data_IF_793488655560
#
_entry.id   IF_793488655560
#
_cell.length_a   1.000
_cell.length_b   1.000
_cell.length_c   1.000
_cell.angle_alpha   90.00
_cell.angle_beta   90.00
_cell.angle_gamma   90.00
#
_symmetry.space_group_name_H-M   'P 1'
#
loop_
_entity.id
_entity.type
_entity.pdbx_description
1 polymer ?
#
# COMPACT_ATOMS: atom_id res chain seq x y z
N UNK A 1 -1.10 -11.87 -26.16
CA UNK A 1 -2.55 -12.38 -26.36
C UNK A 1 -2.99 -12.27 -25.35
N UNK A 2 -4.35 -11.60 -25.17
CA UNK A 2 -4.70 -11.72 -23.87
C UNK A 2 -5.97 -12.85 -24.27
N UNK A 3 -5.83 -13.62 -22.74
CA UNK A 3 -6.87 -14.31 -23.01
C UNK A 3 -7.84 -14.02 -22.20
N UNK A 4 -8.78 -13.58 -22.59
CA UNK A 4 -10.16 -13.43 -22.17
C UNK A 4 -10.56 -14.86 -20.88
N UNK A 5 -10.31 -15.22 -19.81
CA UNK A 5 -10.44 -16.23 -19.20
C UNK A 5 -11.45 -15.56 -17.98
N UNK A 6 -13.09 -15.65 -17.96
CA UNK A 6 -13.68 -15.61 -17.03
C UNK A 6 -13.43 -16.09 -15.42
N UNK A 7 -14.11 -15.86 -14.41
CA UNK A 7 -13.32 -16.19 -13.14
C UNK A 7 -13.72 -17.37 -12.57
N UNK A 8 -15.11 -18.15 -13.51
CA UNK A 8 -16.00 -19.61 -13.79
C UNK A 8 -14.72 -20.33 -14.56
N UNK A 9 -14.38 -20.01 -15.48
CA UNK A 9 -13.39 -20.59 -16.38
C UNK A 9 -12.25 -21.17 -15.46
N UNK A 10 -11.35 -19.83 -14.60
CA UNK A 10 -10.38 -20.53 -13.38
C UNK A 10 -10.90 -21.35 -12.98
N UNK A 11 -12.17 -20.88 -12.17
CA UNK A 11 -12.86 -21.86 -11.05
C UNK A 11 -12.56 -23.57 -11.51
N UNK A 12 -13.39 -23.72 -12.43
CA UNK A 12 -13.35 -25.04 -13.35
C UNK A 12 -12.20 -25.72 -13.55
N UNK A 13 -11.22 -25.08 -13.91
CA UNK A 13 -9.87 -25.37 -14.24
C UNK A 13 -8.78 -25.64 -12.91
N UNK A 14 -9.31 -24.70 -11.64
CA UNK A 14 -8.70 -25.44 -10.40
C UNK A 14 -8.85 -26.49 -9.41
N UNK A 15 -10.78 -26.51 -9.79
CA UNK A 15 -11.47 -28.08 -9.19
C UNK A 15 -11.07 -29.13 -9.91
N UNK A 16 -10.53 -29.24 -11.40
CA UNK A 16 -9.80 -30.33 -12.02
C UNK A 16 -8.35 -30.73 -11.22
N UNK A 17 -7.82 -30.10 -11.06
CA UNK A 17 -6.47 -30.12 -10.72
C UNK A 17 -6.50 -31.22 -9.24
N UNK A 18 -5.47 -32.32 -9.41
CA UNK A 18 -4.89 -33.52 -8.28
C UNK A 18 -4.73 -32.59 -7.39
N UNK A 19 -4.83 -33.39 -5.86
CA UNK A 19 -4.80 -32.93 -4.60
C UNK A 19 -3.02 -32.12 -4.78
N UNK A 20 -2.48 -32.56 -4.91
CA UNK A 20 -1.19 -32.11 -4.77
C UNK A 20 -0.48 -30.82 -5.54
N UNK A 21 -1.38 -30.64 -6.59
CA UNK A 21 -1.24 -29.02 -7.37
C UNK A 21 -1.81 -28.57 -6.96
N UNK A 22 -3.41 -28.71 -6.07
CA UNK A 22 -4.35 -27.66 -5.13
C UNK A 22 -3.37 -27.44 -4.28
N UNK A 23 -2.78 -27.84 -3.72
CA UNK A 23 -2.01 -27.33 -2.80
C UNK A 23 -1.07 -26.44 -2.72
N UNK A 24 -0.14 -26.68 -3.79
CA UNK A 24 0.76 -25.82 -4.64
C UNK A 24 0.48 -24.42 -4.79
N UNK A 25 -0.76 -24.65 -5.79
CA UNK A 25 -1.64 -23.16 -5.93
C UNK A 25 -2.04 -22.62 -4.72
N UNK A 26 -2.11 -22.78 -3.48
CA UNK A 26 -3.06 -22.36 -2.35
C UNK A 26 -1.79 -21.53 -1.58
N UNK A 27 -0.61 -22.30 -1.69
CA UNK A 27 0.41 -21.69 -1.02
C UNK A 27 1.33 -20.00 -1.96
N UNK A 28 1.24 -20.43 -3.21
CA UNK A 28 1.67 -19.03 -4.03
C UNK A 28 0.47 -18.43 -3.90
N UNK A 29 -0.44 -18.54 -3.78
CA UNK A 29 -2.00 -17.46 -3.84
C UNK A 29 -1.82 -17.17 -2.73
N UNK A 30 -1.97 -17.97 -0.96
CA UNK A 30 -1.30 -17.27 -0.06
C UNK A 30 0.08 -16.28 0.18
N UNK A 31 0.44 -16.63 -0.96
CA UNK A 31 2.27 -15.98 -0.60
C UNK A 31 1.98 -14.32 -1.39
N UNK A 32 1.49 -14.82 -2.55
CA UNK A 32 0.82 -12.88 -3.40
C UNK A 32 -0.31 -12.10 -1.92
N UNK A 33 -1.44 -13.02 -1.40
CA UNK A 33 -2.17 -12.39 -0.50
C UNK A 33 -1.43 -11.98 0.42
N UNK A 34 -0.03 -12.32 0.95
CA UNK A 34 0.78 -11.92 2.20
C UNK A 34 1.66 -10.65 1.85
N UNK A 35 1.87 -10.80 0.48
CA UNK A 35 2.59 -9.83 0.32
C UNK A 35 2.32 -8.22 -0.28
N UNK A 36 0.30 -8.67 -0.27
CA UNK A 36 -0.13 -7.56 -0.64
C UNK A 36 -0.52 -6.98 0.76
N UNK A 37 -1.04 -7.89 1.81
CA UNK A 37 -1.10 -7.21 3.03
C UNK A 37 -0.08 -6.80 3.58
N UNK A 38 1.26 -6.97 3.22
CA UNK A 38 2.46 -6.29 4.01
C UNK A 38 2.67 -5.28 3.33
N UNK A 39 2.51 -4.87 1.92
CA UNK A 39 2.47 -3.17 1.37
C UNK A 39 1.31 -2.91 1.78
N UNK A 40 0.38 -3.40 2.47
CA UNK A 40 -1.08 -2.33 2.67
C UNK A 40 -0.42 -1.72 4.34
N UNK A 41 0.26 -2.77 4.97
CA UNK A 41 0.71 -2.57 5.90
C UNK A 41 1.33 -1.86 6.82
N UNK A 42 2.82 -1.84 5.21
CA UNK A 42 3.73 -0.62 5.11
C UNK A 42 3.42 0.83 4.54
N UNK A 43 2.22 0.43 3.73
CA UNK A 43 1.53 1.83 3.34
C UNK A 43 1.03 2.48 5.00
N UNK A 44 0.53 1.88 5.65
CA UNK A 44 -0.10 2.75 6.56
C UNK A 44 0.68 2.84 7.52
N UNK A 45 1.86 2.38 8.07
CA UNK A 45 3.55 2.71 8.79
C UNK A 45 4.14 3.79 7.77
N UNK A 46 3.61 4.26 6.71
CA UNK A 46 4.47 5.20 6.10
C UNK A 46 4.32 6.72 6.37
N UNK A 47 4.39 7.21 7.20
CA UNK A 47 4.13 8.56 7.30
C UNK A 47 4.20 9.15 6.57
N UNK A 48 3.52 10.65 6.48
CA UNK A 48 4.27 11.62 4.90
C UNK A 48 5.38 12.12 5.40
N UNK A 49 6.55 12.07 5.03
CA UNK A 49 7.64 12.28 5.22
C UNK A 49 7.70 13.95 5.40
N UNK A 50 7.54 14.63 6.38
CA UNK A 50 7.72 16.06 6.88
C UNK A 50 8.90 16.25 6.46
N UNK A 51 8.48 17.56 5.09
CA UNK A 51 9.75 17.93 4.06
C UNK A 51 10.26 18.92 5.36
N UNK A 52 11.91 19.11 5.07
CA UNK A 52 12.23 20.32 5.91
C UNK A 52 12.15 21.17 5.04
N UNK A 53 11.73 21.69 3.70
CA UNK A 53 11.25 22.83 3.30
C UNK A 53 9.53 23.16 4.09
N UNK A 54 8.77 21.79 4.00
CA UNK A 54 7.24 22.85 5.15
C UNK A 54 7.53 23.11 6.37
N UNK A 55 8.54 22.18 7.44
CA UNK A 55 8.77 22.70 8.59
C UNK A 55 9.25 24.00 8.50
N UNK A 56 10.26 24.63 7.43
CA UNK A 56 10.87 25.64 7.52
C UNK A 56 9.57 26.97 7.11
N UNK A 57 9.00 26.41 6.36
CA UNK A 57 7.49 27.54 6.33
C UNK A 57 6.61 27.72 7.25
N UNK A 58 6.48 26.79 8.08
CA UNK A 58 5.88 27.03 9.20
C UNK A 58 6.37 27.45 10.19
N UNK A 59 7.39 27.47 11.01
CA UNK A 59 8.88 28.29 11.34
C UNK A 59 8.82 29.81 11.31
N UNK A 60 8.53 29.90 9.53
CA UNK A 60 8.81 31.09 9.30
C UNK A 60 7.54 32.03 9.61
N UNK A 61 6.67 31.53 9.30
CA UNK A 61 5.32 32.15 9.52
C UNK A 61 5.05 32.49 11.20
N UNK A 62 5.22 31.36 12.27
CA UNK A 62 5.19 31.55 13.41
C UNK A 62 6.43 32.70 13.79
N UNK A 63 7.77 32.57 13.47
CA UNK A 63 7.95 33.81 13.73
C UNK A 63 7.97 35.63 13.81
N UNK A 64 7.01 35.52 12.10
CA UNK A 64 6.48 36.47 12.10
C UNK A 64 5.67 36.82 12.60
N UNK A 65 4.17 36.08 13.20
CA UNK A 65 3.38 36.28 13.84
C UNK A 65 3.93 36.76 15.35
N UNK A 66 5.19 36.75 15.96
CA UNK A 66 5.04 36.54 17.40
C UNK A 66 6.05 37.95 17.13
N UNK A 67 6.66 38.70 16.05
CA UNK A 67 7.22 39.70 15.88
C UNK A 67 6.06 40.81 15.40
N UNK A 68 5.16 40.46 14.93
CA UNK A 68 3.76 41.59 14.70
C UNK A 68 3.08 41.63 15.53
N UNK A 69 3.01 40.78 16.80
CA UNK A 69 2.17 41.12 18.00
C UNK A 69 3.53 41.57 19.21
N UNK A 70 4.78 41.26 18.91
CA UNK A 70 5.96 42.44 19.53
C UNK A 70 6.11 43.87 19.06
N UNK A 71 5.41 43.86 17.69
CA UNK A 71 5.39 45.40 17.44
C UNK A 71 4.14 46.68 17.77
N UNK A 72 3.28 46.00 18.16
CA UNK A 72 1.81 45.99 18.30
C UNK A 72 1.84 46.54 19.24
#
# INVERSE_FOLDING_TARGET
>A
MQIDISYEQILALVRQLPRQEKIRLTRELEKEAIDTNLSRLLKTFRTEDLDLKTITEEVERVKQEIYDKQKR
#
